data_IF_250178820648
#
_entry.id   IF_250178820648
#
_cell.length_a   1.000
_cell.length_b   1.000
_cell.length_c   1.000
_cell.angle_alpha   90.00
_cell.angle_beta   90.00
_cell.angle_gamma   90.00
#
_symmetry.space_group_name_H-M   'P 1'
#
loop_
_entity.id
_entity.type
_entity.pdbx_description
1 polymer ?
#
# COMPACT_ATOMS: atom_id res chain seq x y z
N UNK A 1 7.93 -5.37 -26.63
CA UNK A 1 6.66 -5.60 -26.44
C UNK A 1 7.34 -7.06 -25.68
N UNK A 2 6.61 -7.24 -24.39
CA UNK A 2 6.53 -8.38 -23.69
C UNK A 2 5.83 -9.19 -24.10
N UNK A 3 5.76 -10.02 -24.20
CA UNK A 3 4.88 -11.32 -24.44
C UNK A 3 4.09 -11.21 -23.27
N UNK A 4 2.65 -11.08 -22.63
CA UNK A 4 2.04 -11.05 -21.63
C UNK A 4 1.65 -12.33 -21.52
N UNK A 5 2.41 -13.14 -20.39
CA UNK A 5 2.36 -14.34 -19.82
C UNK A 5 0.51 -14.25 -19.23
N UNK A 6 -0.10 -14.86 -20.03
CA UNK A 6 -1.93 -14.67 -19.14
C UNK A 6 -1.71 -15.31 -18.17
N UNK A 7 -1.59 -14.99 -16.79
CA UNK A 7 -1.72 -15.59 -15.31
C UNK A 7 -2.50 -15.52 -14.34
N UNK A 8 -3.52 -16.42 -13.65
CA UNK A 8 -4.54 -16.44 -12.74
C UNK A 8 -3.83 -15.40 -11.97
N UNK A 9 -4.75 -14.49 -10.79
CA UNK A 9 -4.26 -13.95 -9.53
C UNK A 9 -4.89 -14.51 -8.34
N UNK A 10 -5.98 -15.01 -8.71
CA UNK A 10 -6.29 -15.92 -7.39
C UNK A 10 -5.69 -17.17 -7.53
N UNK A 11 -5.14 -18.13 -8.21
CA UNK A 11 -4.80 -19.64 -8.21
C UNK A 11 -3.11 -19.00 -7.77
N UNK A 12 -2.49 -17.60 -8.31
CA UNK A 12 -1.28 -17.05 -7.90
C UNK A 12 -1.47 -17.17 -6.47
N UNK A 13 -2.30 -16.20 -6.08
CA UNK A 13 -2.35 -15.90 -4.57
C UNK A 13 -2.64 -16.86 -3.63
N UNK A 14 -3.07 -17.90 -4.03
CA UNK A 14 -3.73 -19.21 -3.25
C UNK A 14 -2.54 -19.74 -3.21
N UNK A 15 -1.01 -20.21 -4.12
CA UNK A 15 -0.42 -20.44 -4.24
C UNK A 15 0.88 -19.96 -3.58
N UNK A 16 0.53 -18.47 -3.60
CA UNK A 16 1.62 -17.98 -2.37
C UNK A 16 1.14 -18.03 -0.90
N UNK A 17 -0.32 -17.80 -0.71
CA UNK A 17 -0.63 -18.56 0.74
C UNK A 17 -0.39 -19.74 0.84
N UNK A 18 -0.55 -21.06 0.25
CA UNK A 18 0.12 -21.71 0.81
C UNK A 18 1.70 -22.23 1.18
N UNK A 19 2.38 -21.36 0.24
CA UNK A 19 3.82 -21.57 0.51
C UNK A 19 4.08 -20.81 2.21
N UNK A 20 2.97 -19.00 2.60
CA UNK A 20 3.89 -18.56 3.59
C UNK A 20 3.53 -19.88 4.45
N UNK A 21 1.87 -20.53 4.76
CA UNK A 21 1.84 -21.53 5.87
C UNK A 21 2.67 -22.29 5.77
N UNK A 22 3.96 -22.72 5.29
CA UNK A 22 4.92 -23.62 5.83
C UNK A 22 5.65 -22.68 5.60
N UNK A 23 5.81 -21.47 6.57
CA UNK A 23 7.37 -20.96 7.03
C UNK A 23 6.54 -19.64 8.09
N UNK A 24 6.78 -20.65 9.56
CA UNK A 24 6.21 -20.11 10.29
C UNK A 24 6.54 -18.79 11.08
N UNK A 25 7.91 -18.78 10.26
CA UNK A 25 8.47 -16.96 10.83
C UNK A 25 7.71 -15.67 10.06
N UNK A 26 7.11 -15.93 8.44
CA UNK A 26 6.60 -15.01 8.22
C UNK A 26 5.05 -15.25 8.72
N UNK A 27 4.55 -13.53 8.86
CA UNK A 27 3.06 -13.39 8.69
C UNK A 27 2.47 -14.29 8.16
N UNK A 28 1.49 -14.60 9.22
CA UNK A 28 -0.05 -15.70 8.94
C UNK A 28 -0.97 -14.52 8.42
N UNK A 29 -1.41 -13.95 8.67
CA UNK A 29 -2.76 -13.08 8.88
C UNK A 29 -2.55 -12.02 7.48
N UNK A 30 -2.66 -12.33 6.43
CA UNK A 30 -2.08 -11.06 5.37
C UNK A 30 -3.50 -11.10 4.52
N UNK A 31 -3.99 -10.08 3.91
CA UNK A 31 -5.26 -9.81 3.33
C UNK A 31 -5.09 -10.22 1.93
N UNK A 32 -6.25 -11.04 1.21
CA UNK A 32 -6.02 -11.46 -0.10
C UNK A 32 -5.54 -10.75 -1.31
N UNK A 33 -6.38 -9.52 -1.05
CA UNK A 33 -5.96 -8.55 -1.88
C UNK A 33 -4.66 -7.82 -2.08
N UNK A 34 -3.77 -8.55 -1.22
CA UNK A 34 -2.48 -7.94 -1.09
C UNK A 34 -1.15 -8.89 -1.79
N UNK A 35 -1.91 -10.29 -1.46
CA UNK A 35 -1.20 -11.49 -2.21
C UNK A 35 -1.44 -11.43 -3.58
N UNK A 36 -2.81 -11.08 -4.00
CA UNK A 36 -2.82 -10.99 -5.67
C UNK A 36 -2.05 -9.75 -5.95
N UNK A 37 -1.67 -8.80 -5.38
CA UNK A 37 -1.02 -7.44 -5.93
C UNK A 37 0.22 -8.00 -6.22
N UNK A 38 1.37 -8.91 -4.85
CA UNK A 38 2.28 -9.50 -5.07
C UNK A 38 2.23 -10.44 -6.72
N UNK A 39 1.48 -10.93 -7.00
CA UNK A 39 1.44 -11.95 -7.77
C UNK A 39 1.58 -11.43 -9.12
N UNK A 40 0.47 -9.83 -9.29
CA UNK A 40 0.41 -9.17 -10.35
C UNK A 40 1.91 -8.26 -10.60
N UNK A 41 2.60 -8.15 -9.31
CA UNK A 41 3.93 -7.24 -9.49
C UNK A 41 4.55 -7.49 -9.89
N UNK A 42 4.80 -9.31 -9.85
CA UNK A 42 5.83 -9.83 -10.66
C UNK A 42 5.51 -10.81 -11.45
N UNK A 43 4.39 -10.60 -12.22
CA UNK A 43 3.69 -11.06 -13.37
C UNK A 43 3.45 -12.25 -13.80
N UNK A 44 3.02 -12.51 -12.13
CA UNK A 44 2.73 -14.33 -12.62
C UNK A 44 3.57 -14.93 -11.87
N UNK A 45 5.21 -14.54 -11.45
CA UNK A 45 5.99 -14.96 -11.49
C UNK A 45 6.54 -15.46 -9.83
N UNK A 46 5.94 -16.76 -9.23
CA UNK A 46 5.40 -16.98 -7.86
C UNK A 46 6.78 -17.09 -7.26
N UNK A 47 8.00 -17.63 -7.99
CA UNK A 47 9.64 -17.43 -7.31
C UNK A 47 9.81 -16.15 -7.08
N UNK A 48 9.64 -15.28 -7.86
CA UNK A 48 10.08 -13.68 -7.46
C UNK A 48 8.99 -13.03 -6.81
N UNK A 49 7.73 -13.83 -7.14
CA UNK A 49 6.95 -12.72 -5.87
C UNK A 49 7.18 -13.39 -4.23
N UNK A 50 7.46 -15.03 -3.96
CA UNK A 50 7.84 -14.87 -2.53
C UNK A 50 9.19 -14.36 -2.24
N UNK A 51 10.17 -14.70 -3.14
CA UNK A 51 11.52 -13.32 -2.76
C UNK A 51 10.96 -11.80 -2.56
N UNK A 52 10.19 -11.18 -3.37
CA UNK A 52 9.73 -9.96 -2.85
C UNK A 52 9.24 -9.67 -1.48
N UNK A 53 8.17 -10.60 -1.28
CA UNK A 53 7.50 -10.76 0.11
C UNK A 53 8.12 -10.95 1.21
N UNK A 54 9.14 -11.68 0.91
CA UNK A 54 9.88 -11.75 2.20
C UNK A 54 11.41 -10.35 2.18
N UNK A 55 11.10 -9.82 0.73
CA UNK A 55 11.83 -9.01 1.32
C UNK A 55 11.58 -7.31 1.94
N UNK A 56 10.28 -7.27 1.60
CA UNK A 56 9.45 -6.55 2.08
C UNK A 56 8.89 -6.53 3.43
N UNK A 57 8.92 -8.08 3.83
CA UNK A 57 8.93 -8.14 5.40
C UNK A 57 10.29 -8.01 5.66
N UNK A 58 11.00 -8.54 5.41
CA UNK A 58 12.41 -8.10 6.20
C UNK A 58 12.81 -6.80 6.12
N UNK A 59 12.53 -5.55 5.21
CA UNK A 59 12.50 -3.96 5.71
C UNK A 59 11.57 -3.84 6.79
N UNK A 60 10.60 -4.07 6.44
CA UNK A 60 9.48 -3.89 7.58
C UNK A 60 10.03 -4.05 9.51
N UNK A 61 10.24 -4.94 9.03
CA UNK A 61 10.38 -5.92 10.41
C UNK A 61 12.05 -4.96 11.30
N UNK A 62 13.01 -4.47 10.14
CA UNK A 62 14.28 -3.97 10.68
C UNK A 62 14.68 -2.15 10.44
N UNK A 63 12.94 -1.84 10.35
CA UNK A 63 12.84 -0.67 10.61
C UNK A 63 11.58 -0.23 11.42
N UNK A 64 11.73 -0.69 12.91
CA UNK A 64 10.59 -0.60 13.61
C UNK A 64 10.10 1.10 13.83
N UNK A 65 11.19 1.81 13.44
CA UNK A 65 10.75 3.45 13.99
C UNK A 65 9.43 4.08 12.72
N UNK A 66 9.28 3.18 11.73
CA UNK A 66 8.20 3.24 11.13
C UNK A 66 7.56 2.97 10.74
N UNK A 67 7.06 1.18 11.25
CA UNK A 67 6.25 0.19 10.82
C UNK A 67 5.60 -0.19 12.54
N UNK A 68 6.19 -0.04 13.19
CA UNK A 68 5.70 -0.24 14.55
C UNK A 68 4.70 1.05 15.07
N UNK A 69 4.05 0.31 16.53
CA UNK A 69 3.18 1.26 16.86
C UNK A 69 2.54 2.85 16.39
N UNK A 70 1.91 2.27 14.98
CA UNK A 70 1.16 2.78 13.28
C UNK A 70 -0.11 3.11 14.46
N UNK A 71 -0.38 3.88 15.02
CA UNK A 71 -2.15 4.85 15.86
C UNK A 71 -1.93 5.69 14.71
N UNK A 72 -2.93 5.62 13.93
CA UNK A 72 -3.49 6.60 13.02
C UNK A 72 -4.13 7.71 13.68
N UNK A 73 -4.45 7.69 15.25
CA UNK A 73 -5.51 8.20 15.70
C UNK A 73 -4.27 9.94 16.95
N UNK A 74 -3.24 8.89 16.87
CA UNK A 74 -2.05 9.64 17.57
C UNK A 74 -1.63 11.05 17.14
N UNK A 75 -1.15 11.73 18.23
CA UNK A 75 -1.08 13.49 17.92
C UNK A 75 -0.26 13.65 16.98
N UNK A 76 0.98 12.94 16.65
CA UNK A 76 1.85 13.76 15.63
C UNK A 76 1.05 12.96 14.04
N UNK A 77 0.45 11.69 13.82
CA UNK A 77 0.24 11.15 12.70
C UNK A 77 -1.21 12.23 12.42
N UNK A 78 -1.35 12.80 13.77
CA UNK A 78 -2.73 14.05 13.37
C UNK A 78 -2.71 15.08 12.92
N UNK A 79 -1.20 15.31 13.66
CA UNK A 79 -0.53 16.61 12.96
C UNK A 79 -0.46 17.19 11.42
N UNK A 80 0.46 15.86 11.00
CA UNK A 80 1.12 15.55 10.37
C UNK A 80 -0.61 15.54 8.88
N UNK A 81 -1.51 15.47 9.20
CA UNK A 81 -2.41 14.60 8.35
C UNK A 81 -3.74 16.38 8.13
N UNK A 82 -3.25 17.45 8.98
CA UNK A 82 -3.61 18.68 8.76
C UNK A 82 -2.73 19.47 8.41
N UNK A 83 -1.44 18.89 7.99
CA UNK A 83 -0.45 19.70 7.43
C UNK A 83 0.20 19.35 6.31
N UNK A 84 -1.16 17.94 5.53
CA UNK A 84 -0.76 17.71 4.69
C UNK A 84 -1.87 17.14 3.73
N UNK A 85 -1.97 17.36 2.45
CA UNK A 85 -3.28 16.70 1.79
C UNK A 85 -2.13 15.33 0.87
N UNK A 86 -3.13 14.19 1.05
CA UNK A 86 -2.69 13.03 0.61
C UNK A 86 -3.84 12.23 0.03
N UNK A 87 -4.19 12.25 -0.87
CA UNK A 87 -5.79 12.51 -1.39
C UNK A 87 -5.14 11.40 -2.55
N UNK A 88 -6.23 9.81 -2.37
CA UNK A 88 -5.95 9.26 -3.56
C UNK A 88 -7.21 9.82 -4.61
N UNK A 89 -6.49 9.94 -5.70
CA UNK A 89 -7.06 9.67 -6.89
C UNK A 89 -8.16 9.02 -7.83
N UNK A 90 -9.56 9.11 -8.79
CA UNK A 90 -10.17 8.50 -9.13
C UNK A 90 -9.31 7.59 -10.49
N UNK A 91 -9.84 6.19 -10.29
CA UNK A 91 -9.49 5.51 -11.38
C UNK A 91 -9.38 6.09 -12.88
N UNK A 92 -8.76 6.42 -13.90
CA UNK A 92 -8.72 6.91 -15.36
C UNK A 92 -8.87 5.33 -16.17
N UNK A 93 -9.80 5.60 -16.95
CA UNK A 93 -10.48 4.86 -17.90
C UNK A 93 -9.08 4.83 -18.92
N UNK A 94 -9.06 3.18 -19.27
CA UNK A 94 -7.75 2.44 -20.15
C UNK A 94 -6.55 2.79 -18.95
N UNK A 95 -6.22 3.51 -17.82
CA UNK A 95 -4.99 3.25 -17.21
C UNK A 95 -4.71 2.32 -16.00
N UNK A 96 -4.29 1.72 -15.52
CA UNK A 96 -4.14 0.52 -14.51
C UNK A 96 -3.44 1.38 -13.11
N UNK A 97 -2.53 2.64 -13.45
CA UNK A 97 -2.37 2.97 -12.42
C UNK A 97 -2.88 4.18 -11.75
N UNK A 98 -2.62 3.75 -10.31
CA UNK A 98 -3.40 4.51 -9.74
C UNK A 98 -2.42 5.84 -8.99
N UNK A 99 -3.02 7.11 -9.25
CA UNK A 99 -2.80 8.31 -8.74
C UNK A 99 -3.25 8.92 -7.28
N UNK A 100 -2.41 9.37 -6.70
CA UNK A 100 -2.36 10.24 -5.38
C UNK A 100 -2.29 11.60 -5.43
N UNK A 101 -2.51 12.44 -5.62
CA UNK A 101 -2.02 14.29 -5.57
C UNK A 101 -1.74 14.17 -4.03
N UNK A 102 -0.36 14.47 -3.83
CA UNK A 102 0.15 15.01 -2.94
C UNK A 102 0.72 16.31 -2.42
N UNK A 103 0.12 17.09 -1.29
CA UNK A 103 0.56 18.35 -1.03
C UNK A 103 0.78 18.77 -0.01
N UNK A 104 2.25 19.72 0.45
CA UNK A 104 2.38 20.03 1.97
C UNK A 104 1.04 21.76 1.81
N UNK A 105 0.18 21.58 2.82
CA UNK A 105 -0.57 22.73 3.30
C UNK A 105 0.00 23.81 3.91
N UNK A 106 1.28 23.06 5.18
CA UNK A 106 1.64 24.12 5.33
C UNK A 106 3.13 23.70 5.60
N UNK A 107 4.34 24.37 4.78
CA UNK A 107 5.69 24.18 4.36
C UNK A 107 6.89 24.59 5.89
N UNK A 108 6.33 24.95 6.89
CA UNK A 108 6.97 25.30 8.04
C UNK A 108 7.81 24.12 8.59
N UNK A 109 8.87 23.53 8.07
CA UNK A 109 9.97 22.53 8.51
C UNK A 109 9.66 22.29 9.91
N UNK A 110 9.70 22.66 10.67
CA UNK A 110 9.70 22.95 12.20
C UNK A 110 8.51 22.08 12.84
N UNK A 111 7.82 21.90 11.61
CA UNK A 111 6.24 21.28 12.30
C UNK A 111 6.36 19.76 11.31
N UNK A 112 7.57 18.89 10.88
CA UNK A 112 7.81 18.17 9.92
C UNK A 112 9.20 17.32 10.80
N UNK A 113 8.44 16.00 11.46
CA UNK A 113 9.44 15.02 12.03
C UNK A 113 9.22 14.18 10.61
N UNK A 114 10.62 13.70 10.52
CA UNK A 114 10.97 13.32 8.60
C UNK A 114 10.30 11.42 9.38
N UNK A 115 10.39 11.00 10.67
CA UNK A 115 9.73 9.51 10.44
C UNK A 115 8.52 9.38 11.10
N UNK A 116 7.95 10.35 11.20
CA UNK A 116 6.22 10.49 11.47
C UNK A 116 5.50 10.70 10.32
N UNK A 117 6.27 11.93 9.30
CA UNK A 117 6.05 11.62 7.94
C UNK A 117 6.05 10.31 6.97
N UNK A 118 7.06 10.19 6.94
CA UNK A 118 7.18 8.55 6.21
C UNK A 118 6.20 7.40 7.04
N UNK A 119 5.91 7.38 8.22
CA UNK A 119 5.20 6.69 9.19
C UNK A 119 4.04 7.00 8.47
N UNK A 120 3.07 7.81 8.47
CA UNK A 120 1.91 8.23 7.91
C UNK A 120 1.70 8.03 6.47
N UNK A 121 2.68 8.31 5.83
CA UNK A 121 2.94 8.19 4.12
C UNK A 121 2.53 6.49 4.22
N UNK A 122 3.28 5.51 4.65
CA UNK A 122 3.11 4.15 4.40
C UNK A 122 1.64 3.39 5.20
N UNK A 123 1.64 4.15 6.23
CA UNK A 123 -0.23 3.49 7.07
C UNK A 123 -1.55 4.18 5.97
N UNK A 124 -1.08 4.79 4.94
CA UNK A 124 -2.27 5.39 4.01
C UNK A 124 -1.61 4.48 2.83
N UNK A 125 -0.48 3.86 2.25
CA UNK A 125 -0.18 3.42 1.45
C UNK A 125 -0.51 1.89 1.66
N UNK A 126 -0.11 1.37 2.83
CA UNK A 126 -0.63 0.14 3.53
C UNK A 126 -1.99 0.12 2.89
N UNK A 127 -2.96 0.72 3.88
CA UNK A 127 -4.52 0.84 3.02
C UNK A 127 -5.08 0.73 2.26
N UNK A 128 -4.14 1.81 1.12
CA UNK A 128 -4.37 2.03 -0.51
C UNK A 128 -4.35 0.39 -0.78
N UNK A 129 -3.47 -0.30 -0.57
CA UNK A 129 -3.08 -1.61 -1.04
C UNK A 129 -3.83 -2.57 -1.04
N UNK A 130 -5.12 -3.04 0.26
CA UNK A 130 -5.90 -3.90 0.52
C UNK A 130 -7.54 -3.32 0.46
N UNK A 131 -7.36 -2.08 -0.21
CA UNK A 131 -9.10 -1.43 -0.71
C UNK A 131 -9.02 -2.19 -1.98
N UNK A 132 -10.42 -2.24 -2.47
CA UNK A 132 -10.74 -2.93 -3.84
C UNK A 132 -10.31 -2.04 -4.55
N UNK A 133 -10.18 -1.89 -6.27
CA UNK A 133 -10.52 -1.16 -6.69
C UNK A 133 -11.37 -0.40 -7.33
N UNK A 134 -11.59 0.62 -6.89
CA UNK A 134 -13.40 1.03 -6.72
C UNK A 134 -13.14 1.71 -8.09
N UNK A 135 -14.16 1.31 -8.87
CA UNK A 135 -14.60 2.08 -10.31
C UNK A 135 -15.25 2.91 -10.24
N UNK A 136 -15.02 4.19 -11.01
CA UNK A 136 -15.61 5.50 -10.74
C UNK A 136 -16.82 5.70 -10.44
N UNK A 137 -17.55 5.79 -9.37
CA UNK A 137 -18.64 6.49 -8.97
C UNK A 137 -18.61 7.70 -8.81
N UNK A 138 -19.58 8.25 -9.86
CA UNK A 138 -20.32 9.74 -10.10
C UNK A 138 -19.64 10.36 -8.90
N UNK A 139 -19.62 10.37 -7.74
CA UNK A 139 -19.33 11.54 -6.65
C UNK A 139 -18.09 11.07 -5.97
N UNK A 140 -16.81 11.19 -6.51
CA UNK A 140 -15.71 10.97 -5.61
C UNK A 140 -15.81 10.71 -4.51
N UNK A 141 -14.96 9.83 -3.76
CA UNK A 141 -14.45 9.98 -2.08
C UNK A 141 -14.74 10.78 -1.41
N UNK A 142 -13.96 12.00 -2.13
CA UNK A 142 -13.73 13.45 -1.20
C UNK A 142 -15.16 14.30 -1.51
N UNK A 143 -15.91 14.30 -0.95
CA UNK A 143 -17.05 16.08 -0.75
C UNK A 143 -15.50 16.73 -0.70
N UNK A 144 -15.02 17.85 -1.97
CA UNK A 144 -14.97 19.31 -1.74
C UNK A 144 -16.25 19.78 -1.26
N UNK A 145 -16.16 20.13 0.16
CA UNK A 145 -16.92 21.25 0.56
C UNK A 145 -16.46 23.05 0.01
N UNK A 146 -17.41 23.02 -0.98
CA UNK A 146 -17.03 24.22 -1.93
C UNK A 146 -17.59 25.80 -0.11
#
# INVERSE_FOLDING_TARGET
MGIEKEFNLEEGAERLKDWIATQPHLPQNIHPTLLQRYIHSTRGDLEYAKKIFVLGYTIRQNNPAIFDNRDPHSTNVMSILRSIDMVPLPSVEGCEDKFIYYRLVNCDPDKFDFNDVIKTFFVIADLRMIQPDVPMNDGGDVPIST
#
